data_IF_243627455306
#
_entry.id   IF_243627455306
#
_cell.length_a   1.000
_cell.length_b   1.000
_cell.length_c   1.000
_cell.angle_alpha   90.00
_cell.angle_beta   90.00
_cell.angle_gamma   90.00
#
_symmetry.space_group_name_H-M   'P 1'
#
loop_
_entity.id
_entity.type
_entity.pdbx_description
1 polymer ?
#
# COMPACT_ATOMS: atom_id res chain seq x y z
N UNK A 1 -62.37 15.06 28.41
CA UNK A 1 -61.69 15.56 28.59
C UNK A 1 -60.18 14.40 28.20
N UNK A 2 -60.28 14.78 26.77
CA UNK A 2 -59.61 13.05 25.93
C UNK A 2 -57.96 13.15 25.99
N UNK A 3 -57.00 12.62 26.69
CA UNK A 3 -55.84 12.48 26.28
C UNK A 3 -55.32 12.27 24.99
N UNK A 4 -54.24 13.11 24.17
CA UNK A 4 -54.07 12.67 23.49
C UNK A 4 -52.53 12.11 23.80
N UNK A 5 -52.21 10.53 23.61
CA UNK A 5 -51.15 10.01 23.77
C UNK A 5 -50.52 10.45 22.17
N UNK A 6 -49.23 11.01 22.42
CA UNK A 6 -48.28 10.90 21.31
C UNK A 6 -47.55 9.99 21.38
N UNK A 7 -47.79 9.12 20.30
CA UNK A 7 -46.41 8.04 20.38
C UNK A 7 -45.73 8.59 19.20
N UNK A 8 -44.47 8.94 19.91
CA UNK A 8 -42.90 8.77 19.71
C UNK A 8 -42.20 8.28 18.39
N UNK A 9 -42.73 7.79 16.97
CA UNK A 9 -42.42 6.47 16.92
C UNK A 9 -40.45 7.37 16.50
N UNK A 10 -39.41 6.48 17.07
CA UNK A 10 -38.24 6.82 16.96
C UNK A 10 -37.68 5.54 16.02
N UNK A 11 -37.81 6.33 14.76
CA UNK A 11 -37.04 5.77 13.52
C UNK A 11 -35.92 5.90 13.45
N UNK A 12 -34.53 4.42 14.12
CA UNK A 12 -33.69 4.47 13.85
C UNK A 12 -32.88 4.77 12.14
N UNK A 13 -32.06 5.88 11.95
CA UNK A 13 -31.50 6.26 11.08
C UNK A 13 -30.34 4.79 10.86
N UNK A 14 -30.25 4.24 10.19
CA UNK A 14 -29.48 2.98 9.69
C UNK A 14 -28.54 4.15 8.79
N UNK A 15 -27.60 4.42 9.32
CA UNK A 15 -26.79 4.82 8.34
C UNK A 15 -25.96 3.77 7.22
N UNK A 16 -26.41 3.81 6.11
CA UNK A 16 -25.93 2.87 5.06
C UNK A 16 -24.35 3.18 4.41
N UNK A 17 -23.21 2.48 5.49
CA UNK A 17 -22.22 3.20 5.32
C UNK A 17 -21.89 2.84 3.58
N UNK A 18 -22.06 3.97 2.78
CA UNK A 18 -21.72 4.00 1.25
C UNK A 18 -20.48 3.23 1.38
N UNK A 19 -20.37 2.41 0.72
CA UNK A 19 -19.17 1.31 0.03
C UNK A 19 -18.87 2.74 -1.05
N UNK A 20 -17.40 3.13 -0.88
CA UNK A 20 -16.82 3.83 -1.69
C UNK A 20 -16.25 2.43 -2.81
N UNK A 21 -16.96 2.87 -4.38
CA UNK A 21 -17.00 2.30 -5.56
C UNK A 21 -15.89 1.44 -5.57
N UNK A 22 -15.07 0.50 -4.66
CA UNK A 22 -14.15 -0.43 -4.50
C UNK A 22 -13.72 -0.79 -6.09
N UNK A 23 -12.62 -0.85 -6.97
CA UNK A 23 -11.84 -1.05 -7.94
C UNK A 23 -11.42 -1.72 -8.03
N UNK A 24 -11.17 -2.79 -8.95
CA UNK A 24 -10.71 -4.08 -8.79
C UNK A 24 -9.22 -4.24 -10.20
N UNK A 25 -8.32 -4.56 -9.21
CA UNK A 25 -7.19 -4.71 -10.60
C UNK A 25 -6.31 -6.66 -10.53
N UNK A 26 -6.36 -6.70 -11.43
CA UNK A 26 -5.36 -8.29 -11.58
C UNK A 26 -6.51 -9.03 -10.86
N UNK A 27 -6.33 -10.41 -9.87
CA UNK A 27 -7.07 -10.99 -9.65
C UNK A 27 -7.88 -10.80 -8.16
N UNK A 28 -8.89 -10.84 -8.78
CA UNK A 28 -10.17 -10.68 -7.32
C UNK A 28 -9.79 -11.45 -6.40
N UNK A 29 -9.65 -10.28 -4.96
CA UNK A 29 -9.13 -10.42 -3.89
C UNK A 29 -9.86 -9.99 -2.90
N UNK A 30 -10.35 -10.51 -1.69
CA UNK A 30 -10.78 -10.22 -1.07
C UNK A 30 -10.28 -8.96 -0.04
N UNK A 31 -11.14 -8.13 0.82
CA UNK A 31 -9.74 -7.32 1.77
C UNK A 31 -9.86 -7.58 2.97
N UNK A 32 -10.17 -8.63 3.49
CA UNK A 32 -9.60 -9.40 4.87
C UNK A 32 -8.48 -9.62 5.17
N UNK A 33 -8.07 -10.10 6.52
CA UNK A 33 -7.06 -10.61 6.62
C UNK A 33 -5.69 -10.09 6.40
N UNK A 34 -5.61 -8.48 6.25
CA UNK A 34 -4.46 -7.71 6.10
C UNK A 34 -4.11 -7.99 7.28
N UNK A 35 -2.24 -8.23 6.89
CA UNK A 35 -1.01 -8.02 7.88
C UNK A 35 -0.81 -6.95 7.83
N UNK A 36 0.25 -6.61 9.24
CA UNK A 36 1.02 -5.33 9.20
C UNK A 36 2.58 -5.19 8.97
N UNK A 37 2.96 -4.49 8.64
CA UNK A 37 4.59 -4.29 8.08
C UNK A 37 5.43 -5.06 8.87
N UNK A 38 5.15 -5.25 10.30
CA UNK A 38 6.03 -6.06 10.71
C UNK A 38 5.83 -7.80 10.35
N UNK A 39 4.41 -8.25 10.06
CA UNK A 39 3.91 -9.73 9.20
C UNK A 39 4.95 -9.43 7.89
N UNK A 40 4.46 -8.33 7.01
CA UNK A 40 5.61 -8.43 5.37
C UNK A 40 6.49 -8.72 5.59
N UNK A 41 7.44 -8.39 6.49
CA UNK A 41 8.75 -8.87 7.05
C UNK A 41 9.11 -10.29 7.18
N UNK A 42 8.37 -11.01 7.96
CA UNK A 42 8.44 -12.33 8.03
C UNK A 42 7.15 -13.03 6.39
N UNK A 43 6.54 -12.82 5.92
CA UNK A 43 6.28 -13.20 4.59
C UNK A 43 7.48 -12.76 3.76
N UNK A 44 8.22 -12.24 3.27
CA UNK A 44 9.33 -11.82 2.87
C UNK A 44 10.60 -12.97 3.13
N UNK A 45 10.85 -13.42 4.32
CA UNK A 45 11.22 -14.46 4.35
C UNK A 45 10.79 -15.60 3.75
N UNK A 46 9.46 -16.37 4.45
CA UNK A 46 9.08 -17.22 4.09
C UNK A 46 8.80 -17.55 2.37
N UNK A 47 8.61 -16.27 1.86
CA UNK A 47 8.56 -16.33 0.28
C UNK A 47 6.72 -17.00 0.19
N UNK A 48 6.06 -16.67 1.17
CA UNK A 48 4.52 -16.62 1.32
C UNK A 48 4.01 -14.94 0.63
N UNK A 49 2.74 -15.61 0.53
CA UNK A 49 1.69 -14.79 0.05
C UNK A 49 1.41 -14.00 1.05
N UNK A 50 1.16 -12.75 1.07
CA UNK A 50 0.85 -11.92 2.28
C UNK A 50 -0.13 -11.02 1.57
N UNK A 51 -0.84 -10.18 2.11
CA UNK A 51 -2.21 -9.47 1.84
C UNK A 51 -1.98 -7.96 3.10
N UNK A 52 -2.14 -7.14 2.57
CA UNK A 52 -1.42 -5.74 3.30
C UNK A 52 -2.36 -4.32 2.69
N UNK A 53 -2.71 -3.77 3.51
CA UNK A 53 -3.53 -2.47 3.79
C UNK A 53 -2.67 -1.30 3.30
N UNK A 54 -3.13 -0.26 2.44
CA UNK A 54 -2.11 0.74 3.16
C UNK A 54 -2.62 2.56 2.16
N UNK A 55 -1.90 3.27 2.41
CA UNK A 55 -2.71 4.22 1.11
C UNK A 55 -1.65 4.56 0.08
N UNK A 56 -2.19 5.20 -1.03
CA UNK A 56 -1.12 5.09 -2.63
C UNK A 56 -0.32 6.38 -2.25
N UNK A 57 0.27 6.71 -2.58
CA UNK A 57 1.74 7.70 -2.65
C UNK A 57 1.27 8.31 -4.08
N UNK A 58 1.93 7.41 -4.94
CA UNK A 58 2.08 7.83 -5.96
C UNK A 58 1.94 6.34 -7.16
N UNK A 59 1.82 6.78 -8.30
CA UNK A 59 1.49 5.62 -9.63
C UNK A 59 2.19 5.97 -10.66
N UNK A 60 2.34 5.14 -11.27
CA UNK A 60 3.21 5.70 -12.85
C UNK A 60 2.44 6.23 -13.38
N UNK A 61 3.24 7.19 -14.44
CA UNK A 61 2.38 8.70 -15.02
C UNK A 61 2.37 8.03 -16.65
N UNK A 62 2.91 7.03 -16.99
CA UNK A 62 3.43 6.63 -18.34
C UNK A 62 2.08 5.68 -18.65
N UNK A 63 2.02 4.17 -18.03
CA UNK A 63 1.52 3.11 -18.03
C UNK A 63 0.77 2.79 -16.79
N UNK A 64 0.81 3.37 -15.51
CA UNK A 64 0.39 2.61 -14.36
C UNK A 64 0.40 1.02 -14.21
N UNK A 65 2.09 0.94 -14.16
CA UNK A 65 2.59 -0.50 -14.24
C UNK A 65 3.59 -0.54 -12.77
N UNK A 66 3.44 0.31 -11.89
CA UNK A 66 3.90 0.04 -10.58
C UNK A 66 2.92 1.18 -10.03
N UNK A 67 3.02 1.29 -8.66
CA UNK A 67 2.63 2.17 -7.25
C UNK A 67 3.45 2.48 -6.00
N UNK A 68 3.54 3.30 -5.71
CA UNK A 68 4.25 3.55 -4.66
C UNK A 68 3.14 3.36 -3.24
N UNK A 69 2.94 2.51 -2.45
CA UNK A 69 2.15 2.73 -1.12
C UNK A 69 2.86 2.97 0.08
N UNK A 70 1.89 3.48 1.03
CA UNK A 70 2.84 4.02 2.47
C UNK A 70 1.97 2.46 3.09
N UNK A 71 2.48 2.16 3.41
CA UNK A 71 2.22 0.64 4.72
C UNK A 71 2.66 0.83 5.99
N UNK A 72 1.72 1.65 7.19
CA UNK A 72 2.42 2.20 8.57
C UNK A 72 3.17 3.16 8.49
N UNK A 73 4.64 3.17 8.22
CA UNK A 73 5.70 4.32 8.54
C UNK A 73 6.94 4.03 7.25
N UNK A 74 6.59 2.90 6.57
CA UNK A 74 7.02 2.49 5.34
C UNK A 74 6.57 2.78 4.11
N UNK A 75 7.10 3.04 2.80
CA UNK A 75 6.99 3.05 1.40
C UNK A 75 7.48 1.82 0.95
N UNK A 76 6.71 1.12 0.24
CA UNK A 76 7.06 0.23 -0.39
C UNK A 76 6.66 0.12 -1.63
N UNK A 77 7.28 -0.44 -2.41
CA UNK A 77 7.37 0.02 -4.19
C UNK A 77 6.40 -1.18 -5.06
N UNK A 78 5.66 -1.31 -5.31
CA UNK A 78 4.53 -1.98 -5.77
C UNK A 78 4.85 -1.94 -7.06
N UNK A 79 4.94 -4.04 -7.50
CA UNK A 79 5.01 -3.88 -9.25
C UNK A 79 3.66 -5.15 -9.38
N UNK A 80 3.67 -5.15 -10.72
CA UNK A 80 2.41 -6.22 -10.86
C UNK A 80 2.72 -7.43 -11.56
N UNK A 81 2.11 -8.58 -11.10
CA UNK A 81 2.74 -10.10 -11.58
C UNK A 81 2.72 -10.33 -12.63
N UNK A 82 3.75 -10.90 -13.38
CA UNK A 82 4.02 -10.71 -14.81
C UNK A 82 3.74 -9.37 -15.84
N UNK A 83 3.63 -8.24 -15.28
CA UNK A 83 3.19 -7.05 -16.08
C UNK A 83 1.74 -7.50 -16.44
N UNK A 84 1.05 -8.00 -15.88
CA UNK A 84 -0.42 -8.87 -16.25
C UNK A 84 -1.64 -7.89 -16.17
N UNK A 85 -1.42 -6.66 -15.48
CA UNK A 85 -2.39 -5.27 -15.49
C UNK A 85 -2.09 -4.17 -15.05
N UNK A 86 -2.42 -3.09 -15.12
CA UNK A 86 -2.26 -1.81 -14.86
C UNK A 86 -3.04 -1.16 -14.13
N UNK A 87 -2.70 0.01 -13.11
CA UNK A 87 -3.82 0.78 -12.87
C UNK A 87 -3.98 2.26 -13.00
N UNK A 88 -4.86 3.11 -12.96
CA UNK A 88 -4.92 4.17 -13.37
C UNK A 88 -3.38 5.24 -13.40
N UNK A 89 -3.24 6.04 -14.09
CA UNK A 89 -2.02 6.63 -14.50
C UNK A 89 -2.46 7.62 -13.54
N UNK A 90 -3.30 8.41 -12.77
CA UNK A 90 -3.37 9.75 -12.21
C UNK A 90 -4.40 9.52 -11.61
N UNK A 91 -4.98 10.25 -10.16
CA UNK A 91 -6.00 10.59 -9.26
C UNK A 91 -6.07 9.28 -8.30
N UNK A 92 -4.94 8.38 -8.22
CA UNK A 92 -4.69 7.43 -6.96
C UNK A 92 -4.09 7.67 -6.04
N UNK A 93 -3.62 8.97 -5.99
CA UNK A 93 -2.86 9.31 -4.36
C UNK A 93 -3.76 9.95 -3.52
N UNK A 94 -3.33 9.23 -2.45
CA UNK A 94 -4.43 9.11 -1.24
C UNK A 94 -5.44 7.92 -0.99
N UNK A 95 -5.65 7.74 -1.95
CA UNK A 95 -6.69 6.65 -2.11
C UNK A 95 -6.31 5.53 -1.06
N UNK A 96 -7.01 4.76 -0.57
CA UNK A 96 -6.96 3.33 0.20
C UNK A 96 -6.81 2.16 -0.72
N UNK A 97 -6.03 1.37 -0.27
CA UNK A 97 -5.39 0.30 -0.98
C UNK A 97 -5.70 -1.28 -0.16
N UNK A 98 -5.88 -2.56 -0.82
CA UNK A 98 -5.51 -3.55 -0.42
C UNK A 98 -4.89 -4.72 -1.45
N UNK A 99 -3.35 -4.89 -0.98
CA UNK A 99 -2.69 -5.59 -2.28
C UNK A 99 -2.59 -6.47 -1.66
N UNK A 100 -2.80 -8.12 -2.47
CA UNK A 100 -2.73 -9.28 -2.21
C UNK A 100 -1.42 -9.69 -3.03
N UNK A 101 -0.27 -10.57 -2.60
CA UNK A 101 0.70 -10.64 -3.45
C UNK A 101 1.85 -11.49 -2.60
N UNK A 102 3.46 -11.26 -3.26
CA UNK A 102 4.35 -11.78 -2.80
C UNK A 102 5.37 -10.48 -2.33
N UNK A 103 5.95 -10.43 -1.21
CA UNK A 103 6.85 -9.30 -0.68
C UNK A 103 8.35 -10.19 -1.14
N UNK A 104 8.88 -9.33 -1.05
CA UNK A 104 10.60 -9.43 -1.06
C UNK A 104 11.60 -8.19 -0.68
N UNK A 105 12.35 -8.61 0.21
CA UNK A 105 13.41 -8.13 0.88
C UNK A 105 14.32 -7.58 0.38
N UNK A 106 14.63 -6.88 -0.35
CA UNK A 106 15.86 -6.02 -1.04
C UNK A 106 16.84 -5.45 -0.34
N UNK A 107 18.31 -5.72 -0.03
CA UNK A 107 19.21 -4.93 0.48
C UNK A 107 19.69 -4.30 -0.24
N UNK A 108 20.07 -2.77 -0.06
CA UNK A 108 21.08 -1.85 -0.46
C UNK A 108 21.85 -1.87 -0.01
N UNK A 109 23.37 -2.63 -0.31
CA UNK A 109 24.74 -2.68 -0.10
C UNK A 109 25.08 -0.98 0.51
N UNK A 110 25.81 -1.07 1.25
CA UNK A 110 26.81 0.92 1.86
C UNK A 110 27.64 1.28 1.11
N UNK A 111 27.40 0.64 -0.55
CA UNK A 111 28.51 0.99 -1.13
C UNK A 111 27.18 1.32 -2.26
N UNK A 112 26.39 1.04 -2.54
CA UNK A 112 25.31 1.64 -3.20
C UNK A 112 24.45 2.69 -2.63
N UNK A 113 24.54 2.59 -1.81
CA UNK A 113 23.65 4.04 -0.70
C UNK A 113 24.86 5.12 -0.63
N UNK A 114 26.05 5.00 -0.67
CA UNK A 114 27.00 5.91 -0.71
C UNK A 114 27.32 6.21 -2.34
N UNK A 115 27.29 5.56 -3.11
CA UNK A 115 27.04 5.82 -4.65
C UNK A 115 25.92 7.21 -4.90
N UNK A 116 24.53 6.47 -3.90
CA UNK A 116 23.65 7.20 -4.26
C UNK A 116 23.14 8.59 -3.84
N UNK A 117 24.13 8.40 -2.32
CA UNK A 117 24.28 10.12 -1.47
C UNK A 117 25.56 11.01 -2.49
N UNK A 118 26.22 10.38 -3.00
CA UNK A 118 27.51 11.50 -3.84
C UNK A 118 26.73 11.66 -5.57
N UNK A 119 25.79 11.24 -5.92
CA UNK A 119 25.04 11.53 -6.90
C UNK A 119 23.40 12.51 -6.27
N UNK A 120 23.61 12.48 -5.23
CA UNK A 120 22.90 13.60 -4.61
C UNK A 120 23.51 14.58 -3.94
N UNK A 121 24.52 14.92 -4.08
CA UNK A 121 25.48 16.08 -4.02
C UNK A 121 25.77 16.34 -2.44
N UNK A 122 25.31 15.10 -1.77
CA UNK A 122 25.83 15.15 -0.51
C UNK A 122 27.04 15.40 0.02
N UNK A 123 27.72 16.34 1.16
CA UNK A 123 28.90 16.46 1.37
C UNK A 123 29.64 14.82 2.04
N UNK A 124 30.92 15.03 1.60
CA UNK A 124 31.60 13.41 2.09
C UNK A 124 31.31 13.38 3.46
N UNK A 125 31.41 14.03 4.47
CA UNK A 125 30.88 13.95 5.80
C UNK A 125 29.65 13.56 6.01
N UNK A 126 28.81 13.23 5.88
CA UNK A 126 27.53 12.81 6.07
C UNK A 126 27.77 11.13 5.18
N UNK A 127 28.08 11.15 3.52
CA UNK A 127 28.67 10.04 2.86
C UNK A 127 29.40 8.77 3.76
N UNK A 128 30.18 9.52 4.78
CA UNK A 128 30.76 8.13 5.44
C UNK A 128 30.36 8.10 6.47
N UNK A 129 28.92 8.91 7.46
CA UNK A 129 28.41 7.90 8.09
C UNK A 129 27.00 6.92 7.66
N UNK A 130 27.18 6.69 6.61
CA UNK A 130 26.06 5.32 5.80
C UNK A 130 27.38 3.96 6.22
N UNK A 131 27.30 3.60 6.89
CA UNK A 131 28.02 2.71 7.55
C UNK A 131 27.50 1.08 7.63
N UNK A 132 25.90 1.07 7.65
CA UNK A 132 24.63 -0.13 7.64
C UNK A 132 24.18 -0.39 6.25
N UNK A 133 23.78 -1.06 5.18
CA UNK A 133 22.80 -1.57 4.49
C UNK A 133 21.60 -1.30 5.43
N UNK A 134 21.04 -0.51 3.81
CA UNK A 134 19.28 -0.31 3.94
C UNK A 134 18.50 -1.32 3.62
N UNK A 135 17.50 -1.85 4.12
CA UNK A 135 16.11 -3.28 3.49
C UNK A 135 15.32 -2.09 2.96
N UNK A 136 14.91 -2.71 2.11
CA UNK A 136 13.62 -2.09 1.38
C UNK A 136 12.59 -3.25 1.49
N UNK A 137 11.34 -2.81 1.40
CA UNK A 137 9.97 -3.97 1.10
C UNK A 137 9.86 -3.18 -0.60
N UNK A 138 9.54 -4.39 -1.41
CA UNK A 138 9.17 -4.31 -2.48
C UNK A 138 7.98 -5.75 -2.58
N UNK A 139 6.80 -5.43 -3.26
CA UNK A 139 5.95 -6.07 -3.02
C UNK A 139 5.60 -6.31 -4.79
N UNK A 140 5.23 -7.59 -4.81
CA UNK A 140 4.84 -8.08 -6.16
C UNK A 140 3.17 -8.51 -6.00
N UNK A 141 2.03 -7.71 -6.54
CA UNK A 141 0.79 -7.67 -6.62
C UNK A 141 0.15 -8.49 -7.33
N UNK A 142 -0.52 -9.87 -6.91
CA UNK A 142 -1.43 -10.68 -7.56
C UNK A 142 -2.89 -9.83 -8.22
N UNK A 143 -3.27 -9.65 -6.91
CA UNK A 143 -4.52 -8.30 -7.19
C UNK A 143 -4.46 -7.41 -6.30
N UNK A 144 -5.06 -6.49 -6.40
CA UNK A 144 -5.11 -5.21 -6.54
C UNK A 144 -6.90 -4.39 -5.80
N UNK A 145 -7.28 -4.09 -4.59
CA UNK A 145 -8.69 -3.43 -4.22
C UNK A 145 -8.42 -1.93 -4.05
N UNK A 146 -8.51 -0.65 -4.69
CA UNK A 146 -8.52 0.69 -4.45
C UNK A 146 -10.14 1.17 -4.18
N UNK A 147 -10.34 1.99 -3.16
CA UNK A 147 -11.36 2.30 -2.66
C UNK A 147 -11.57 4.08 -2.99
#
# INVERSE_FOLDING_TARGET
MKKIILIFVFIPLFSIAQNADSKYYGEKINPENTVKLEGLINHAKENSLAKVNGTILSSCPKKGCWMQVQVETDTVQVTFKDYGFFVPKKGLENKKVVLEGFVKQDTISIKMLRHFAEDAGKPKSEIKKIIKPEFKLSFIANGVIIN
#
